data_IF_878191136506
#
_entry.id   IF_878191136506
#
_cell.length_a   1.000
_cell.length_b   1.000
_cell.length_c   1.000
_cell.angle_alpha   90.00
_cell.angle_beta   90.00
_cell.angle_gamma   90.00
#
_symmetry.space_group_name_H-M   'P 1'
#
loop_
_entity.id
_entity.type
_entity.pdbx_description
1 polymer ?
#
# COMPACT_ATOMS: atom_id res chain seq x y z
N UNK A 1 53.00 -39.74 -30.06
CA UNK A 1 54.25 -38.62 -29.31
C UNK A 1 53.92 -37.14 -29.76
N UNK A 2 53.92 -37.06 -31.39
CA UNK A 2 53.70 -35.67 -31.30
C UNK A 2 52.29 -34.71 -30.85
N UNK A 3 51.33 -35.29 -30.64
CA UNK A 3 50.35 -34.73 -30.55
C UNK A 3 49.93 -34.38 -28.77
N UNK A 4 50.73 -34.34 -27.82
CA UNK A 4 50.80 -34.14 -26.72
C UNK A 4 51.93 -32.69 -26.67
N UNK A 5 53.00 -32.64 -27.67
CA UNK A 5 53.96 -31.24 -27.52
C UNK A 5 52.81 -30.05 -28.16
N UNK A 6 51.92 -30.95 -29.59
CA UNK A 6 51.71 -29.32 -30.09
C UNK A 6 50.52 -28.93 -28.87
N UNK A 7 49.50 -29.67 -28.39
CA UNK A 7 48.66 -29.27 -27.34
C UNK A 7 49.75 -28.17 -25.99
N UNK A 8 50.86 -29.08 -25.63
CA UNK A 8 51.79 -28.50 -24.30
C UNK A 8 52.07 -27.10 -25.15
N UNK A 9 52.49 -26.97 -26.61
CA UNK A 9 52.53 -25.60 -27.20
C UNK A 9 51.80 -24.88 -27.35
N UNK A 10 50.46 -25.26 -27.79
CA UNK A 10 49.29 -23.86 -27.81
C UNK A 10 48.84 -23.72 -26.19
N UNK A 11 49.07 -24.39 -25.24
CA UNK A 11 48.67 -24.07 -23.93
C UNK A 11 49.88 -23.12 -23.52
N UNK A 12 50.66 -23.05 -23.53
CA UNK A 12 51.87 -22.00 -23.16
C UNK A 12 51.62 -21.17 -23.90
N UNK A 13 51.71 -21.19 -25.56
CA UNK A 13 51.64 -19.77 -26.34
C UNK A 13 49.79 -18.83 -25.96
N UNK A 14 48.87 -19.89 -25.16
CA UNK A 14 47.99 -18.62 -24.66
C UNK A 14 48.23 -18.42 -23.23
N UNK A 15 48.86 -19.06 -22.28
CA UNK A 15 49.55 -18.51 -21.02
C UNK A 15 50.42 -17.78 -21.36
N UNK A 16 51.49 -17.35 -22.39
CA UNK A 16 52.32 -16.18 -22.55
C UNK A 16 51.07 -15.16 -23.24
N UNK A 17 50.43 -15.20 -23.95
CA UNK A 17 49.50 -14.10 -24.27
C UNK A 17 48.55 -13.31 -22.98
N UNK A 18 48.37 -14.46 -22.18
CA UNK A 18 47.65 -13.92 -20.93
C UNK A 18 48.37 -13.11 -20.14
N UNK A 19 49.31 -13.27 -19.84
CA UNK A 19 50.46 -12.96 -19.15
C UNK A 19 51.17 -11.54 -19.53
N UNK A 20 51.18 -11.24 -20.90
CA UNK A 20 50.99 -9.87 -21.35
C UNK A 20 50.24 -9.18 -21.55
N UNK A 21 48.89 -9.44 -22.05
CA UNK A 21 47.85 -8.92 -21.23
C UNK A 21 47.49 -8.82 -19.84
N UNK A 22 47.82 -9.44 -18.79
CA UNK A 22 47.86 -9.20 -17.69
C UNK A 22 48.44 -7.70 -17.57
N UNK A 23 50.11 -7.72 -18.05
CA UNK A 23 50.81 -6.67 -17.53
C UNK A 23 50.29 -5.43 -18.41
N UNK A 24 49.93 -5.19 -19.42
CA UNK A 24 49.50 -4.36 -19.80
C UNK A 24 48.37 -3.45 -19.22
N UNK A 25 47.65 -4.31 -18.53
CA UNK A 25 46.28 -4.22 -17.61
C UNK A 25 46.89 -3.36 -16.19
N UNK A 26 47.86 -4.33 -15.61
CA UNK A 26 48.58 -3.95 -14.25
C UNK A 26 49.28 -2.31 -14.90
N UNK A 27 49.88 -1.67 -15.79
CA UNK A 27 50.40 -0.59 -16.38
C UNK A 27 49.50 0.15 -16.24
N UNK A 28 48.24 0.07 -17.08
CA UNK A 28 47.13 0.67 -17.55
C UNK A 28 46.80 1.23 -15.70
N UNK A 29 46.17 0.08 -14.69
CA UNK A 29 45.50 0.16 -13.80
C UNK A 29 46.76 1.20 -12.63
N UNK A 30 47.97 1.05 -12.79
CA UNK A 30 49.10 1.89 -12.42
C UNK A 30 48.63 2.76 -12.34
N UNK A 31 48.44 4.16 -13.81
CA UNK A 31 48.31 4.71 -13.96
C UNK A 31 47.03 5.77 -13.80
N UNK A 32 45.52 4.80 -13.98
CA UNK A 32 44.86 5.10 -13.48
C UNK A 32 44.52 5.35 -11.78
N UNK A 33 45.07 4.24 -11.20
CA UNK A 33 45.29 4.67 -9.60
C UNK A 33 46.08 6.16 -9.15
N UNK A 34 46.91 6.24 -9.64
CA UNK A 34 47.66 7.52 -9.49
C UNK A 34 47.10 8.76 -9.79
N UNK A 35 46.62 8.71 -10.99
CA UNK A 35 45.46 9.97 -11.53
C UNK A 35 44.21 10.23 -10.67
N UNK A 36 43.83 9.21 -10.45
CA UNK A 36 43.04 9.09 -9.13
C UNK A 36 43.26 9.35 -7.64
N UNK A 37 43.99 9.34 -7.61
CA UNK A 37 44.98 9.61 -6.28
C UNK A 37 45.03 11.06 -6.37
N UNK A 38 45.67 11.63 -7.57
CA UNK A 38 46.29 13.40 -7.84
C UNK A 38 44.74 13.62 -7.80
N UNK A 39 43.52 13.68 -8.14
CA UNK A 39 42.08 14.08 -8.83
C UNK A 39 41.59 14.13 -7.06
N UNK A 40 41.51 13.06 -6.51
CA UNK A 40 40.84 13.08 -4.80
C UNK A 40 41.52 13.70 -4.20
N UNK A 41 42.92 14.20 -3.82
CA UNK A 41 43.60 14.81 -3.36
C UNK A 41 43.26 16.33 -3.63
N UNK A 42 43.37 16.56 -4.73
CA UNK A 42 42.81 17.99 -5.08
C UNK A 42 40.61 18.05 -4.80
N UNK A 43 40.43 17.15 -4.56
CA UNK A 43 38.91 16.89 -3.76
C UNK A 43 39.00 17.29 -2.67
N UNK A 44 39.96 16.32 -1.93
CA UNK A 44 39.95 16.36 -0.22
C UNK A 44 40.51 17.88 0.26
N UNK A 45 41.33 18.63 -0.66
CA UNK A 45 41.80 20.24 -0.78
C UNK A 45 40.63 21.06 -0.04
N UNK A 46 40.03 21.18 -1.09
CA UNK A 46 38.41 21.55 -1.18
C UNK A 46 37.71 21.25 -0.38
N UNK A 47 37.05 19.94 0.12
CA UNK A 47 36.06 19.02 0.94
C UNK A 47 36.65 19.68 2.42
N UNK A 48 38.53 19.52 2.39
CA UNK A 48 38.51 20.15 4.38
C UNK A 48 38.50 21.60 3.89
N UNK A 49 38.69 22.68 2.94
CA UNK A 49 38.20 24.16 3.64
C UNK A 49 36.98 23.86 3.53
N UNK A 50 36.10 23.22 2.88
CA UNK A 50 34.35 23.71 2.96
C UNK A 50 34.06 22.65 3.95
N UNK A 51 34.56 21.27 4.17
CA UNK A 51 33.78 20.78 5.15
C UNK A 51 33.88 20.74 6.83
N UNK A 52 35.37 21.13 6.48
CA UNK A 52 36.30 21.14 8.11
C UNK A 52 37.13 19.61 7.96
N UNK A 53 37.99 20.01 8.87
CA UNK A 53 39.43 18.34 8.86
C UNK A 53 38.41 17.10 9.22
N UNK A 54 37.32 17.33 10.20
CA UNK A 54 36.73 16.36 11.28
C UNK A 54 35.73 15.55 10.12
N UNK A 55 35.32 16.41 9.20
CA UNK A 55 34.14 15.92 8.90
C UNK A 55 35.31 15.08 6.99
N UNK A 56 36.03 15.23 6.92
CA UNK A 56 37.00 14.62 5.61
C UNK A 56 38.32 14.00 6.05
N UNK A 57 37.82 13.35 7.22
CA UNK A 57 39.29 12.46 8.03
C UNK A 57 39.18 11.63 7.03
N UNK A 58 38.27 10.32 7.08
CA UNK A 58 38.31 8.74 6.48
C UNK A 58 38.79 8.78 5.22
N UNK A 59 38.12 9.99 4.10
CA UNK A 59 39.14 10.31 3.08
C UNK A 59 40.80 10.56 3.20
N UNK A 60 40.91 11.24 3.74
CA UNK A 60 42.44 11.68 4.02
C UNK A 60 43.31 10.02 4.79
N UNK A 61 42.27 9.77 5.53
CA UNK A 61 43.08 8.27 6.04
C UNK A 61 43.30 7.23 4.99
N UNK A 62 42.01 7.40 3.96
CA UNK A 62 42.09 6.28 3.11
C UNK A 62 43.10 6.69 1.15
N UNK A 63 43.46 8.33 1.48
CA UNK A 63 44.33 8.36 0.72
C UNK A 63 45.75 8.28 1.19
N UNK A 64 45.77 8.39 2.51
CA UNK A 64 47.28 8.01 3.60
C UNK A 64 47.24 6.32 2.88
N UNK A 65 46.64 5.88 3.03
CA UNK A 65 46.51 4.26 3.14
C UNK A 65 46.71 3.53 1.41
N UNK A 66 46.24 4.42 0.58
CA UNK A 66 46.17 4.23 -0.80
C UNK A 66 48.21 4.83 -1.20
N UNK A 67 48.17 5.90 -1.29
CA UNK A 67 49.78 6.36 -1.33
C UNK A 67 50.78 5.45 -0.56
N UNK A 68 49.94 4.95 0.49
CA UNK A 68 51.12 3.79 0.60
C UNK A 68 51.51 2.39 0.10
N UNK A 69 50.07 1.73 -0.25
CA UNK A 69 49.89 0.41 -1.43
C UNK A 69 50.18 1.00 -2.04
N UNK A 70 50.31 2.02 -3.40
CA UNK A 70 51.01 2.28 -4.20
C UNK A 70 52.24 2.62 -4.32
N UNK A 71 53.15 2.50 -3.36
CA UNK A 71 54.70 2.47 -3.41
C UNK A 71 54.78 1.36 -3.85
N UNK A 72 53.88 0.36 -3.01
CA UNK A 72 54.38 -1.21 -3.09
C UNK A 72 54.43 -1.73 -4.66
N UNK A 73 53.30 -1.17 -5.60
CA UNK A 73 52.61 -1.07 -6.67
C UNK A 73 53.79 -0.59 -7.50
N UNK A 74 54.33 0.18 -7.41
CA UNK A 74 55.24 0.93 -8.43
C UNK A 74 57.39 0.59 -7.80
N UNK A 75 56.75 -0.02 -6.70
CA UNK A 75 58.05 -0.87 -6.84
C UNK A 75 58.25 -2.36 -7.43
N UNK A 76 56.91 -2.78 -7.09
CA UNK A 76 57.15 -4.11 -7.83
C UNK A 76 56.66 -3.74 -9.35
N UNK A 77 56.69 -2.94 -10.24
CA UNK A 77 56.76 -2.51 -11.45
C UNK A 77 57.74 -2.16 -11.72
N UNK A 78 58.99 -1.74 -10.92
CA UNK A 78 60.59 -1.73 -10.83
C UNK A 78 61.36 -2.70 -11.22
N UNK A 79 61.33 -3.72 -10.55
CA UNK A 79 61.32 -4.40 -10.46
C UNK A 79 61.44 -5.42 -11.25
N UNK A 80 59.90 -5.74 -12.19
CA UNK A 80 59.53 -6.35 -13.64
C UNK A 80 60.71 -5.74 -14.86
N UNK A 81 61.34 -4.23 -14.65
CA UNK A 81 61.67 -3.76 -15.73
C UNK A 81 63.15 -3.62 -15.09
N UNK A 82 63.90 -4.14 -13.89
CA UNK A 82 65.22 -3.85 -13.92
C UNK A 82 65.94 -5.22 -14.85
N UNK A 83 67.40 -4.68 -14.41
CA UNK A 83 68.21 -5.91 -15.39
C UNK A 83 68.59 -6.92 -14.92
N UNK A 84 67.57 -7.33 -13.83
CA UNK A 84 68.15 -8.86 -13.59
C UNK A 84 66.95 -9.61 -13.96
N UNK A 85 66.98 -10.53 -15.20
CA UNK A 85 66.15 -11.51 -15.52
C UNK A 85 65.34 -12.21 -14.77
N UNK A 86 64.17 -12.07 -14.55
CA UNK A 86 62.83 -12.51 -14.18
C UNK A 86 62.31 -13.53 -14.52
N UNK A 87 62.04 -14.85 -14.04
CA UNK A 87 61.10 -15.68 -14.89
C UNK A 87 59.61 -15.52 -14.81
N UNK A 88 58.88 -16.03 -16.06
CA UNK A 88 58.05 -16.06 -16.43
C UNK A 88 56.55 -15.65 -15.15
N UNK A 89 56.85 -17.21 -14.02
CA UNK A 89 56.21 -17.20 -13.33
C UNK A 89 55.83 -15.53 -11.85
N UNK A 90 57.29 -15.12 -11.87
CA UNK A 90 57.27 -14.14 -11.15
C UNK A 90 56.90 -12.85 -11.47
N UNK A 91 57.25 -12.34 -13.03
CA UNK A 91 56.13 -11.38 -13.36
C UNK A 91 54.80 -11.42 -13.19
N UNK A 92 54.30 -12.58 -13.63
CA UNK A 92 52.80 -12.93 -13.74
C UNK A 92 52.42 -12.68 -12.22
N UNK A 93 53.02 -13.16 -10.89
CA UNK A 93 52.54 -13.02 -9.65
C UNK A 93 52.81 -11.45 -9.41
N UNK A 94 53.69 -10.99 -9.90
CA UNK A 94 53.76 -9.06 -10.05
C UNK A 94 53.06 -8.30 -10.03
N UNK A 95 52.68 -8.48 -11.27
CA UNK A 95 51.75 -8.19 -12.82
C UNK A 95 50.22 -8.18 -12.06
N UNK A 96 49.76 -9.44 -11.29
CA UNK A 96 48.81 -9.78 -11.10
C UNK A 96 48.85 -8.84 -9.44
N UNK A 97 49.60 -9.00 -8.18
CA UNK A 97 49.74 -8.14 -7.44
C UNK A 97 49.59 -6.71 -7.69
N UNK A 98 50.25 -6.07 -8.64
CA UNK A 98 50.03 -4.99 -8.94
C UNK A 98 48.45 -4.39 -9.71
N UNK A 99 48.09 -4.94 -10.21
CA UNK A 99 46.81 -4.86 -10.51
C UNK A 99 45.77 -5.16 -9.07
N UNK A 100 45.87 -5.99 -8.07
CA UNK A 100 45.01 -6.28 -6.92
C UNK A 100 45.47 -5.16 -5.68
N UNK A 101 46.47 -4.12 -5.63
CA UNK A 101 46.98 -3.11 -5.03
C UNK A 101 46.14 -1.60 -5.92
N UNK A 102 46.08 -1.89 -6.96
CA UNK A 102 45.27 -0.48 -7.99
C UNK A 102 43.95 -0.73 -8.36
N UNK A 103 43.48 -1.87 -7.68
CA UNK A 103 41.90 -1.83 -7.92
C UNK A 103 41.32 -1.87 -6.20
N UNK A 104 42.04 -2.60 -5.64
CA UNK A 104 41.47 -2.10 -3.90
C UNK A 104 42.00 -0.33 -3.75
N UNK A 105 43.25 0.06 -4.78
CA UNK A 105 43.09 1.77 -4.39
C UNK A 105 41.79 2.48 -4.71
N UNK A 106 41.04 2.27 -6.28
CA UNK A 106 40.05 2.71 -7.03
C UNK A 106 39.01 2.36 -5.88
N UNK A 107 38.83 1.45 -5.48
CA UNK A 107 37.70 0.73 -4.69
C UNK A 107 37.48 1.48 -3.04
N UNK A 108 38.59 1.75 -2.64
CA UNK A 108 38.99 2.92 -0.94
C UNK A 108 38.46 3.71 -2.02
N UNK A 109 39.12 4.70 -2.79
CA UNK A 109 39.22 5.95 -3.46
C UNK A 109 37.50 6.36 -3.27
N UNK A 110 36.72 5.45 -4.28
CA UNK A 110 35.70 5.65 -4.63
C UNK A 110 34.53 5.23 -3.26
N UNK A 111 34.54 4.06 -2.46
CA UNK A 111 34.04 4.57 -1.56
C UNK A 111 33.95 5.54 -0.42
N UNK A 112 35.12 6.13 -0.19
CA UNK A 112 35.18 7.48 0.54
C UNK A 112 34.90 8.69 0.17
N UNK A 113 34.97 8.93 -1.27
CA UNK A 113 34.43 9.64 -2.16
C UNK A 113 32.96 9.78 -2.66
N UNK A 114 31.99 8.60 -2.28
CA UNK A 114 30.94 8.45 -2.44
C UNK A 114 30.25 9.20 -1.24
N UNK A 115 30.72 9.12 0.00
CA UNK A 115 30.38 9.17 1.22
C UNK A 115 30.19 11.07 1.52
N UNK A 116 31.05 11.62 0.58
CA UNK A 116 31.23 12.71 1.00
C UNK A 116 30.22 13.68 -0.41
N UNK A 117 29.81 12.78 -1.00
CA UNK A 117 29.83 13.62 -2.70
C UNK A 117 28.71 14.72 -2.46
N UNK A 118 27.67 13.89 -1.63
CA UNK A 118 26.41 15.27 -1.42
C UNK A 118 26.79 16.58 -0.53
N UNK A 119 27.10 16.24 -0.02
CA UNK A 119 28.00 17.36 1.53
C UNK A 119 28.23 18.27 0.07
N UNK A 120 29.68 17.72 -0.56
CA UNK A 120 30.56 18.79 -1.09
C UNK A 120 29.27 19.33 -2.39
N UNK A 121 28.36 18.60 -2.57
CA UNK A 121 27.15 19.37 -3.77
C UNK A 121 26.82 20.28 -3.40
N UNK A 122 26.46 19.89 -1.92
CA UNK A 122 25.44 21.19 -1.23
C UNK A 122 26.18 22.24 -1.00
N UNK A 123 27.68 21.99 -0.53
CA UNK A 123 28.07 23.40 -0.05
C UNK A 123 28.96 24.25 -1.46
N UNK A 124 28.91 23.67 -2.64
CA UNK A 124 29.48 24.31 -3.38
C UNK A 124 27.82 24.45 -4.30
N UNK A 125 26.63 24.50 -4.10
CA UNK A 125 25.30 24.90 -4.51
C UNK A 125 24.88 26.32 -3.68
N UNK A 126 25.47 25.96 -2.52
CA UNK A 126 24.89 26.71 -1.28
C UNK A 126 24.49 28.64 -1.41
N UNK A 127 26.10 29.13 -2.37
CA UNK A 127 25.96 30.73 -2.68
C UNK A 127 24.85 30.95 -3.92
N UNK A 128 24.14 30.01 -4.58
CA UNK A 128 23.44 30.04 -5.69
C UNK A 128 22.30 30.04 -4.73
N UNK A 129 21.93 28.80 -4.20
CA UNK A 129 20.41 28.85 -2.87
C UNK A 129 20.51 30.06 -2.28
N UNK A 130 21.33 30.71 -1.68
CA UNK A 130 21.22 31.79 -1.04
C UNK A 130 20.55 33.04 -2.01
N UNK A 131 21.16 33.07 -2.73
CA UNK A 131 20.48 34.46 -3.61
C UNK A 131 19.61 34.23 -4.23
N UNK A 132 19.09 32.84 -4.69
CA UNK A 132 17.79 32.08 -5.18
C UNK A 132 16.63 32.37 -3.63
N UNK A 133 17.17 32.00 -3.10
CA UNK A 133 16.36 32.40 -1.71
C UNK A 133 15.81 33.89 -1.37
N UNK A 134 17.07 34.74 -1.61
CA UNK A 134 16.90 36.18 -1.08
C UNK A 134 16.08 36.81 -2.32
N UNK A 135 16.34 36.77 -3.79
CA UNK A 135 14.71 36.25 -4.56
C UNK A 135 13.62 36.24 -4.38
N UNK A 136 13.12 34.87 -3.98
CA UNK A 136 12.62 34.61 -4.39
C UNK A 136 11.66 35.24 -2.73
N UNK A 137 11.99 35.36 -1.64
CA UNK A 137 11.62 36.15 -0.64
C UNK A 137 11.06 37.56 -0.95
N UNK A 138 11.65 37.93 -1.57
CA UNK A 138 11.44 39.39 -2.39
C UNK A 138 10.13 39.32 -2.95
N UNK A 139 10.08 38.29 -4.35
CA UNK A 139 9.48 38.30 -5.34
C UNK A 139 7.99 38.10 -4.34
N UNK A 140 8.14 36.88 -3.62
CA UNK A 140 7.00 37.01 -2.45
C UNK A 140 6.50 38.23 -1.56
N UNK A 141 7.31 38.88 -1.39
CA UNK A 141 6.88 40.09 -0.44
C UNK A 141 6.14 41.07 -1.47
N UNK A 142 6.31 40.96 -2.65
CA UNK A 142 5.76 41.93 -3.28
C UNK A 142 4.19 41.20 -3.73
N UNK A 143 3.88 39.69 -4.05
CA UNK A 143 2.81 39.54 -3.64
C UNK A 143 1.67 39.94 -2.28
N UNK A 144 2.58 40.00 -1.19
CA UNK A 144 1.89 40.04 -0.58
C UNK A 144 0.51 41.33 0.02
N UNK A 145 0.23 42.68 -0.23
CA UNK A 145 -0.78 43.34 -0.71
C UNK A 145 -1.60 43.02 -1.58
N UNK A 146 -1.24 42.26 -2.95
CA UNK A 146 -2.37 41.74 -3.71
C UNK A 146 -3.31 40.70 -2.83
N UNK A 147 -2.37 40.10 -2.14
CA UNK A 147 -3.19 38.50 -1.18
C UNK A 147 -3.63 39.45 -0.41
N UNK A 148 -3.66 40.22 0.45
CA UNK A 148 -4.45 41.13 1.87
C UNK A 148 -6.11 41.60 0.72
N UNK A 149 -5.38 42.03 0.16
CA UNK A 149 -6.32 42.51 -1.08
C UNK A 149 -7.75 42.02 -1.58
N UNK A 150 -7.43 40.85 -2.14
CA UNK A 150 -8.00 38.98 -2.26
C UNK A 150 -8.29 39.05 -1.17
N UNK A 151 -7.97 38.62 -0.20
CA UNK A 151 -8.76 38.10 1.09
C UNK A 151 -9.79 38.85 1.57
N UNK A 152 -9.83 40.32 1.40
CA UNK A 152 -10.73 41.32 1.92
C UNK A 152 -11.80 41.25 1.32
N UNK A 153 -11.51 41.16 -0.70
CA UNK A 153 -12.41 41.25 -1.24
C UNK A 153 -13.17 39.82 -0.92
N UNK A 154 -12.13 38.59 -0.52
CA UNK A 154 -13.57 37.26 -0.59
C UNK A 154 -14.39 37.36 0.35
N UNK A 155 -13.50 37.86 1.43
CA UNK A 155 -14.28 38.02 2.58
C UNK A 155 -15.82 38.69 2.75
N UNK A 156 -15.98 39.33 1.86
CA UNK A 156 -17.03 40.16 1.81
C UNK A 156 -18.21 39.03 0.57
N UNK A 157 -17.89 38.59 -0.10
CA UNK A 157 -18.15 37.47 -0.95
C UNK A 157 -18.86 35.88 -0.01
N UNK A 158 -18.03 35.28 0.57
CA UNK A 158 -17.96 34.01 1.52
C UNK A 158 -18.17 34.06 3.07
N UNK A 159 -18.04 33.33 3.39
CA UNK A 159 -18.42 33.18 5.36
C UNK A 159 -17.51 33.33 5.67
N UNK A 160 -16.97 33.32 7.12
CA UNK A 160 -15.51 33.55 7.67
C UNK A 160 -15.29 32.09 7.79
N UNK A 161 -15.99 31.31 7.53
CA UNK A 161 -15.97 29.25 7.49
C UNK A 161 -15.14 29.29 6.71
N UNK A 162 -15.57 29.73 5.46
CA UNK A 162 -15.02 29.35 4.21
C UNK A 162 -13.83 29.98 3.48
N UNK A 163 -13.44 31.20 4.57
CA UNK A 163 -12.43 31.78 4.12
C UNK A 163 -11.28 31.12 5.44
N UNK A 164 -11.74 30.61 6.57
CA UNK A 164 -10.73 30.10 7.61
C UNK A 164 -10.42 28.25 6.94
N UNK A 165 -11.18 27.94 6.07
CA UNK A 165 -10.79 26.36 5.61
C UNK A 165 -9.65 26.61 4.95
N UNK A 166 -9.27 27.98 4.20
CA UNK A 166 -8.05 28.13 3.09
C UNK A 166 -6.73 28.18 3.96
N UNK A 167 -7.17 28.28 5.75
CA UNK A 167 -5.70 28.57 5.87
C UNK A 167 -4.86 29.45 5.81
N UNK A 168 -5.18 30.23 5.28
CA UNK A 168 -4.53 31.24 4.34
C UNK A 168 -3.98 32.78 5.03
N UNK A 169 -3.10 32.84 5.83
CA UNK A 169 -2.98 34.24 6.74
C UNK A 169 -1.66 34.85 5.81
N UNK A 170 -2.03 35.75 5.11
CA UNK A 170 -0.56 36.83 5.04
C UNK A 170 -0.09 37.40 5.88
N UNK A 171 -0.55 37.54 7.05
CA UNK A 171 0.60 38.08 8.02
C UNK A 171 1.28 36.36 8.68
N UNK A 172 0.83 35.64 8.52
CA UNK A 172 1.87 34.12 8.41
C UNK A 172 3.18 34.36 7.52
N UNK A 173 2.37 34.60 6.00
CA UNK A 173 3.18 34.26 5.25
C UNK A 173 4.38 35.51 5.24
N UNK A 174 3.91 37.12 5.79
CA UNK A 174 4.67 38.19 5.87
C UNK A 174 5.71 37.86 6.93
N UNK A 175 5.35 37.17 8.52
CA UNK A 175 6.18 36.56 8.85
C UNK A 175 7.33 35.45 8.90
N UNK A 176 7.00 34.54 8.32
CA UNK A 176 7.73 33.55 7.38
C UNK A 176 9.16 34.09 6.25
N UNK A 177 8.63 34.98 5.32
CA UNK A 177 9.47 36.02 4.64
C UNK A 177 10.13 36.97 5.72
N UNK A 178 9.71 37.61 5.99
CA UNK A 178 10.73 37.91 7.13
C UNK A 178 12.01 37.11 7.84
N UNK A 179 11.83 36.25 8.14
CA UNK A 179 12.46 35.10 9.29
C UNK A 179 13.35 34.29 7.89
N UNK A 180 12.69 34.05 6.70
CA UNK A 180 13.35 33.84 5.63
C UNK A 180 14.76 34.92 5.30
N UNK A 181 14.19 35.86 4.83
CA UNK A 181 15.26 37.16 4.84
C UNK A 181 16.04 37.23 5.83
N UNK A 182 15.81 36.85 7.05
CA UNK A 182 16.79 37.14 8.96
C UNK A 182 17.86 36.06 8.44
N UNK A 183 17.69 34.61 8.18
CA UNK A 183 17.97 33.12 8.15
C UNK A 183 18.98 33.52 6.92
N UNK A 184 18.94 33.73 5.71
CA UNK A 184 19.85 34.11 5.09
C UNK A 184 20.40 34.75 5.09
N UNK A 185 20.86 36.02 5.84
CA UNK A 185 21.70 36.80 6.35
C UNK A 185 22.93 36.18 7.50
N UNK A 186 22.02 35.57 7.86
CA UNK A 186 22.82 34.49 9.50
C UNK A 186 23.35 33.82 8.32
N UNK A 187 22.99 32.95 7.13
CA UNK A 187 23.63 32.29 6.63
C UNK A 187 24.69 32.91 5.83
N UNK A 188 24.82 33.68 5.27
CA UNK A 188 26.09 34.33 4.13
C UNK A 188 27.02 34.68 5.67
N UNK A 189 26.29 35.54 7.11
CA UNK A 189 27.69 35.95 7.65
C UNK A 189 28.20 34.79 7.84
N UNK A 190 27.26 33.35 8.41
CA UNK A 190 28.51 32.24 9.16
C UNK A 190 29.37 31.47 7.97
N UNK A 191 28.75 31.58 6.82
CA UNK A 191 29.51 31.13 5.36
C UNK A 191 31.06 32.19 5.72
N UNK A 192 30.93 33.38 5.40
CA UNK A 192 31.82 33.89 5.66
C UNK A 192 32.34 34.04 6.95
N UNK A 193 32.14 33.44 8.47
CA UNK A 193 33.41 33.42 9.24
C UNK A 193 33.71 32.09 9.00
N UNK A 194 33.67 31.37 8.42
CA UNK A 194 34.04 29.63 7.79
C UNK A 194 33.28 29.01 8.52
N UNK A 195 32.06 29.48 9.34
CA UNK A 195 30.97 28.39 9.94
C UNK A 195 30.29 27.69 8.80
N UNK A 196 30.68 26.91 8.32
CA UNK A 196 30.12 26.33 6.85
C UNK A 196 28.69 25.25 7.24
N UNK A 197 28.31 24.87 8.06
CA UNK A 197 27.47 23.74 8.96
C UNK A 197 26.94 25.00 9.35
N UNK A 198 27.21 25.37 9.86
CA UNK A 198 25.97 26.46 10.81
C UNK A 198 25.24 27.59 9.55
N UNK A 199 25.44 27.43 8.45
CA UNK A 199 25.63 28.70 7.67
C UNK A 199 24.31 27.45 6.50
N UNK A 200 24.61 26.65 6.46
CA UNK A 200 23.47 25.07 5.67
C UNK A 200 22.93 24.93 6.56
N UNK A 201 22.86 24.85 8.06
CA UNK A 201 21.40 24.97 8.74
C UNK A 201 20.52 26.47 8.19
N UNK A 202 20.61 27.64 8.25
CA UNK A 202 20.45 28.51 8.46
C UNK A 202 19.68 28.82 6.70
N UNK A 203 20.58 28.55 6.10
CA UNK A 203 20.00 28.53 4.49
C UNK A 203 19.05 27.61 4.07
N UNK A 204 19.09 26.25 5.29
CA UNK A 204 17.74 25.50 4.93
C UNK A 204 16.55 26.01 5.40
N UNK A 205 16.53 26.63 6.73
CA UNK A 205 15.52 27.16 6.98
C UNK A 205 15.06 28.54 6.50
N UNK A 206 15.90 28.76 5.78
CA UNK A 206 15.30 30.30 5.17
C UNK A 206 14.59 29.87 3.73
N UNK A 207 15.16 28.63 2.93
CA UNK A 207 14.81 27.52 2.13
C UNK A 207 13.16 27.49 2.70
N UNK A 208 13.01 26.63 3.47
CA UNK A 208 12.08 26.06 3.93
C UNK A 208 10.59 27.10 4.30
N UNK A 209 11.30 28.44 5.22
CA UNK A 209 10.16 29.63 5.15
C UNK A 209 9.71 30.22 4.07
N UNK A 210 10.47 30.61 2.48
CA UNK A 210 9.82 30.90 1.90
C UNK A 210 9.25 30.10 0.96
N UNK A 211 9.46 28.59 1.24
CA UNK A 211 8.71 27.51 0.60
C UNK A 211 7.24 27.24 1.68
N UNK A 212 7.17 27.41 2.60
CA UNK A 212 5.71 27.67 3.82
C UNK A 212 5.23 28.94 3.13
N UNK A 213 5.44 30.02 3.05
CA UNK A 213 5.02 31.39 2.34
C UNK A 213 4.69 31.34 0.87
N UNK A 214 5.16 31.03 -0.03
CA UNK A 214 4.72 30.24 -1.02
C UNK A 214 3.32 29.60 -1.04
N UNK A 215 3.55 28.61 -0.36
CA UNK A 215 2.07 27.75 -0.30
C UNK A 215 0.97 28.37 -0.17
N UNK A 216 1.15 29.42 1.06
CA UNK A 216 0.47 30.41 2.07
C UNK A 216 -0.48 31.23 0.63
N UNK A 217 0.68 32.06 0.20
CA UNK A 217 0.18 32.86 -0.94
C UNK A 217 -0.42 32.05 -2.19
N UNK A 218 -0.30 31.08 -2.58
CA UNK A 218 -0.69 30.58 -3.55
C UNK A 218 -2.16 29.82 -3.61
N UNK A 219 -2.11 29.21 -1.88
CA UNK A 219 -3.66 28.87 -1.61
C UNK A 219 -4.78 30.26 -1.73
N UNK A 220 -4.17 31.74 -1.65
CA UNK A 220 -4.95 32.73 -2.06
C UNK A 220 -5.71 32.55 -3.34
N UNK A 221 -4.79 32.67 -3.92
CA UNK A 221 -5.18 32.35 -5.43
C UNK A 221 -6.12 31.21 -6.00
N UNK A 222 -5.73 29.84 -5.55
CA UNK A 222 -6.37 28.75 -5.97
C UNK A 222 -7.50 28.82 -5.36
N UNK A 223 -7.88 29.67 -4.25
CA UNK A 223 -9.00 29.53 -3.70
C UNK A 223 -10.25 30.13 -4.73
N UNK A 224 -10.25 31.32 -4.92
CA UNK A 224 -11.16 31.60 -5.88
C UNK A 224 -11.64 30.90 -7.08
N UNK A 225 -10.70 30.13 -7.91
CA UNK A 225 -11.13 29.50 -8.62
C UNK A 225 -11.82 28.21 -8.47
N UNK A 226 -11.17 27.88 -7.20
CA UNK A 226 -11.65 26.64 -6.85
C UNK A 226 -13.88 26.79 -5.85
N UNK A 227 -13.67 27.94 -5.12
CA UNK A 227 -14.90 28.60 -5.17
C UNK A 227 -15.93 28.95 -6.20
N UNK A 228 -15.73 29.41 -7.11
CA UNK A 228 -15.97 29.37 -7.95
C UNK A 228 -16.49 28.09 -9.10
N UNK A 229 -15.62 26.97 -8.63
CA UNK A 229 -16.63 26.20 -9.49
C UNK A 229 -17.22 25.39 -8.55
N UNK A 230 -17.21 25.55 -7.37
CA UNK A 230 -17.94 24.91 -6.01
C UNK A 230 -19.55 25.42 -5.98
N UNK A 231 -18.99 26.69 -6.86
CA UNK A 231 -20.76 27.24 -6.59
C UNK A 231 -21.41 26.75 -8.03
N UNK A 232 -20.55 26.56 -9.07
CA UNK A 232 -21.21 26.08 -10.30
C UNK A 232 -21.97 24.85 -10.08
N UNK A 233 -21.14 23.68 -9.57
CA UNK A 233 -21.35 22.56 -8.92
C UNK A 233 -23.16 22.63 -7.83
N UNK A 234 -22.70 23.34 -6.93
CA UNK A 234 -23.73 23.84 -6.28
C UNK A 234 -25.11 24.31 -7.30
N UNK A 235 -24.56 24.59 -7.61
CA UNK A 235 -25.87 24.99 -8.70
C UNK A 235 -26.84 24.17 -9.06
N UNK A 236 -25.84 23.67 -10.07
CA UNK A 236 -26.17 22.12 -10.65
C UNK A 236 -27.15 20.93 -9.55
N UNK A 237 -26.26 20.91 -8.96
CA UNK A 237 -26.69 19.66 -7.77
C UNK A 237 -28.16 20.10 -6.93
N UNK A 238 -28.51 21.69 -7.23
CA UNK A 238 -29.82 22.23 -6.33
C UNK A 238 -30.75 21.94 -7.58
N UNK A 239 -30.46 21.94 -8.83
CA UNK A 239 -31.21 21.98 -9.78
C UNK A 239 -31.96 20.50 -9.99
N UNK A 240 -30.93 19.62 -9.63
CA UNK A 240 -31.00 18.23 -10.21
C UNK A 240 -31.95 17.65 -8.98
N UNK A 241 -31.17 17.71 -7.33
CA UNK A 241 -32.50 17.51 -6.64
C UNK A 241 -33.85 17.87 -6.04
N UNK A 242 -33.76 18.86 -6.71
CA UNK A 242 -35.12 19.71 -7.32
C UNK A 242 -36.17 18.83 -7.90
N UNK A 243 -35.36 17.91 -9.25
CA UNK A 243 -35.86 17.17 -10.41
C UNK A 243 -35.92 16.18 -9.68
N UNK A 244 -35.11 15.77 -8.61
CA UNK A 244 -35.43 13.90 -7.67
C UNK A 244 -36.40 13.92 -6.71
N UNK A 245 -36.47 15.30 -6.18
CA UNK A 245 -37.60 15.16 -5.24
C UNK A 245 -38.84 14.96 -6.08
N UNK A 246 -39.13 15.64 -7.06
CA UNK A 246 -40.40 15.85 -7.84
C UNK A 246 -40.81 14.09 -8.21
N UNK A 247 -39.16 13.30 -8.86
CA UNK A 247 -39.72 11.98 -8.92
C UNK A 247 -39.48 11.02 -7.57
N UNK A 248 -39.33 11.27 -6.78
CA UNK A 248 -39.56 10.78 -5.58
C UNK A 248 -40.50 10.93 -4.82
N UNK A 249 -41.45 11.56 -4.52
CA UNK A 249 -42.30 11.87 -4.25
C UNK A 249 -43.85 11.62 -4.95
N UNK A 250 -43.57 11.58 -6.76
CA UNK A 250 -44.38 10.26 -7.13
C UNK A 250 -44.31 8.79 -7.45
N UNK A 251 -43.29 8.71 -6.54
CA UNK A 251 -43.03 7.10 -6.04
C UNK A 251 -43.93 6.83 -4.98
N UNK A 252 -44.44 6.37 -4.79
CA UNK A 252 -45.19 5.89 -3.51
C UNK A 252 -44.42 5.28 -2.62
N UNK A 253 -43.45 6.63 -1.57
CA UNK A 253 -42.22 5.62 -1.14
C UNK A 253 -42.91 5.34 0.71
N UNK A 254 -41.41 4.44 0.80
CA UNK A 254 -41.72 3.91 2.60
C UNK A 254 -41.52 5.56 3.50
N UNK A 255 -41.60 5.22 4.73
CA UNK A 255 -41.47 6.43 5.87
C UNK A 255 -40.07 6.79 5.33
N UNK A 256 -39.02 5.99 5.21
CA UNK A 256 -37.78 6.20 5.12
C UNK A 256 -37.56 7.46 3.90
N UNK A 257 -38.25 7.04 2.86
CA UNK A 257 -38.13 7.83 1.98
C UNK A 257 -38.52 9.04 1.89
N UNK A 258 -40.13 9.06 2.90
CA UNK A 258 -40.49 10.42 2.91
C UNK A 258 -39.74 11.49 4.29
N UNK A 259 -38.82 10.86 5.20
CA UNK A 259 -37.89 11.55 5.64
C UNK A 259 -36.74 11.40 5.31
N UNK A 260 -36.16 11.28 4.02
CA UNK A 260 -34.82 11.77 3.01
C UNK A 260 -35.46 12.73 2.66
N UNK A 261 -36.15 12.77 2.20
CA UNK A 261 -37.21 13.52 1.21
C UNK A 261 -37.46 14.80 2.48
N UNK A 262 -37.71 14.99 2.94
CA UNK A 262 -38.32 16.09 4.18
C UNK A 262 -36.32 16.46 4.39
N UNK A 263 -35.30 16.13 4.62
CA UNK A 263 -34.23 16.45 5.31
C UNK A 263 -33.30 17.15 4.00
N UNK A 264 -33.61 16.68 2.50
CA UNK A 264 -33.32 16.90 1.48
C UNK A 264 -33.73 18.39 1.39
N UNK A 265 -35.28 18.59 1.27
CA UNK A 265 -36.02 19.75 1.26
C UNK A 265 -35.40 20.98 2.45
N UNK A 266 -35.13 20.39 3.71
CA UNK A 266 -34.23 21.17 4.51
C UNK A 266 -33.09 21.72 4.21
N UNK A 267 -32.44 20.96 3.54
CA UNK A 267 -31.13 21.52 3.16
C UNK A 267 -31.28 22.21 2.29
N UNK A 268 -31.99 22.16 1.09
CA UNK A 268 -31.96 22.56 -0.07
C UNK A 268 -32.72 24.25 0.21
N UNK A 269 -33.53 24.26 1.42
CA UNK A 269 -33.93 25.24 2.27
C UNK A 269 -33.26 26.42 2.57
N UNK A 270 -31.94 25.85 3.30
CA UNK A 270 -30.63 26.54 4.21
C UNK A 270 -29.50 26.61 3.23
N UNK A 271 -29.61 26.21 1.88
CA UNK A 271 -28.91 26.66 0.72
C UNK A 271 -28.95 28.62 0.60
N UNK A 272 -27.69 28.96 1.12
CA UNK A 272 -28.00 30.39 0.71
C UNK A 272 -28.01 31.04 -0.02
N UNK A 273 -29.20 32.49 0.00
CA UNK A 273 -29.37 32.81 -1.54
C UNK A 273 -28.16 33.89 -2.18
N UNK A 274 -28.16 33.66 -3.56
CA UNK A 274 -27.09 34.81 -4.28
C UNK A 274 -26.92 36.35 -3.80
N UNK A 275 -25.60 36.46 -3.35
CA UNK A 275 -25.20 37.95 -3.45
C UNK A 275 -24.97 37.55 -1.59
N UNK A 276 -25.75 37.08 -1.03
CA UNK A 276 -25.22 36.87 0.70
C UNK A 276 -24.07 35.99 1.24
N UNK A 277 -23.21 36.50 1.52
CA UNK A 277 -21.80 35.69 2.00
C UNK A 277 -22.00 34.21 2.17
N UNK A 278 -21.88 33.00 1.63
CA UNK A 278 -22.36 31.55 1.50
C UNK A 278 -20.95 30.96 1.97
N UNK A 279 -21.33 29.55 2.49
CA UNK A 279 -19.81 28.77 2.62
C UNK A 279 -20.23 27.50 1.39
N UNK A 280 -19.86 27.96 0.34
CA UNK A 280 -20.32 26.75 -1.23
C UNK A 280 -19.38 25.32 -1.06
N UNK A 281 -18.64 25.05 -0.02
CA UNK A 281 -18.09 24.03 0.25
C UNK A 281 -18.70 23.25 1.33
N UNK A 282 -19.61 24.18 2.49
CA UNK A 282 -19.81 23.13 3.36
C UNK A 282 -21.41 23.11 2.95
N UNK A 283 -22.30 24.14 2.00
CA UNK A 283 -23.67 23.85 1.31
C UNK A 283 -23.52 22.48 0.24
N UNK A 284 -22.07 22.29 -0.63
CA UNK A 284 -22.81 21.42 -1.23
C UNK A 284 -21.93 20.06 -0.45
N UNK A 285 -21.64 19.87 0.40
CA UNK A 285 -21.51 18.83 1.15
C UNK A 285 -22.53 18.08 1.71
N UNK A 286 -23.11 19.03 2.63
CA UNK A 286 -24.21 18.90 3.22
C UNK A 286 -25.41 18.19 2.36
N UNK A 287 -25.51 19.35 1.03
CA UNK A 287 -26.61 18.92 -0.19
C UNK A 287 -26.58 17.36 -0.84
N UNK A 288 -24.72 17.04 -1.06
CA UNK A 288 -24.95 16.11 -1.79
C UNK A 288 -25.25 15.00 -1.06
N UNK A 289 -24.59 15.07 0.80
CA UNK A 289 -25.08 14.06 1.71
C UNK A 289 -26.34 13.77 1.75
N UNK A 290 -27.32 14.50 1.60
CA UNK A 290 -28.91 14.17 1.71
C UNK A 290 -29.39 14.07 0.44
N UNK A 291 -29.09 14.22 -0.95
CA UNK A 291 -29.27 13.50 -1.82
C UNK A 291 -28.91 11.96 -2.04
N UNK A 292 -27.65 11.29 -1.33
CA UNK A 292 -27.34 10.65 -1.44
C UNK A 292 -27.85 9.63 -0.22
N UNK A 293 -28.54 10.21 0.84
CA UNK A 293 -29.28 9.51 1.58
C UNK A 293 -30.69 9.40 0.77
N UNK A 294 -31.04 10.01 0.10
CA UNK A 294 -32.10 9.77 -0.66
C UNK A 294 -32.13 8.49 -1.32
N UNK A 295 -30.91 8.72 -2.50
CA UNK A 295 -30.89 7.60 -3.10
C UNK A 295 -30.67 6.26 -2.51
N UNK A 296 -29.83 5.99 -1.46
CA UNK A 296 -30.16 5.01 -0.43
C UNK A 296 -31.53 4.19 -0.08
N UNK A 297 -32.27 5.35 0.09
CA UNK A 297 -33.56 5.06 0.75
C UNK A 297 -34.55 4.12 -0.66
N UNK A 298 -34.25 5.33 -1.32
CA UNK A 298 -34.99 5.14 -2.86
C UNK A 298 -34.69 3.21 -3.23
N UNK A 299 -32.97 3.21 -3.40
CA UNK A 299 -32.84 1.59 -3.56
C UNK A 299 -33.44 1.00 -2.39
N UNK A 300 -33.37 0.57 -1.49
CA UNK A 300 -33.75 0.29 -0.43
C UNK A 300 -35.31 0.10 -0.56
N UNK A 301 -36.27 1.39 -0.85
CA UNK A 301 -37.66 0.97 -1.12
C UNK A 301 -37.87 -0.04 -2.25
N UNK A 302 -37.08 -0.16 -2.97
CA UNK A 302 -37.34 -1.01 -4.21
C UNK A 302 -36.81 -2.55 -3.90
N UNK A 303 -35.92 -2.61 -2.68
CA UNK A 303 -35.37 -4.35 -2.88
C UNK A 303 -36.56 -4.74 -1.44
N UNK A 304 -37.22 -6.35 -2.21
CA UNK A 304 -38.69 -6.68 -2.05
C UNK A 304 -38.36 -7.61 -1.38
N UNK A 305 -38.26 -7.15 0.27
CA UNK A 305 -37.77 -6.94 1.62
C UNK A 305 -39.30 -7.84 1.92
N UNK A 306 -39.45 -8.99 2.73
CA UNK A 306 -40.33 -9.67 3.15
C UNK A 306 -40.68 -9.07 4.41
N UNK A 307 -42.04 -8.79 4.63
CA UNK A 307 -42.94 -8.32 5.76
C UNK A 307 -42.51 -9.11 6.68
N UNK A 308 -42.20 -8.54 8.22
CA UNK A 308 -42.15 -9.54 9.33
C UNK A 308 -43.35 -10.25 9.86
N UNK A 309 -44.36 -10.40 9.38
CA UNK A 309 -45.30 -11.31 9.24
C UNK A 309 -45.29 -12.62 8.47
N UNK A 310 -44.47 -12.14 7.17
CA UNK A 310 -44.71 -13.57 6.29
C UNK A 310 -43.23 -14.44 7.17
N UNK A 311 -41.82 -13.70 7.39
CA UNK A 311 -40.79 -13.79 8.16
C UNK A 311 -41.40 -14.72 8.95
N UNK A 312 -42.22 -14.17 10.27
CA UNK A 312 -42.83 -14.86 11.40
C UNK A 312 -43.54 -16.47 11.51
N UNK A 313 -44.38 -16.23 10.21
CA UNK A 313 -44.93 -17.01 9.52
C UNK A 313 -44.10 -18.31 8.98
N UNK A 314 -43.18 -18.42 8.52
CA UNK A 314 -42.11 -19.55 8.05
C UNK A 314 -41.47 -19.78 9.40
N UNK A 315 -41.37 -18.79 10.03
CA UNK A 315 -40.64 -19.04 11.59
C UNK A 315 -41.59 -20.35 12.20
N UNK A 316 -43.13 -19.68 12.41
CA UNK A 316 -43.64 -21.04 13.58
C UNK A 316 -44.47 -22.16 12.34
N UNK A 317 -43.78 -21.89 11.15
CA UNK A 317 -43.92 -23.55 10.19
C UNK A 317 -42.77 -23.97 10.52
N UNK A 318 -41.40 -23.29 10.93
CA UNK A 318 -40.23 -24.18 10.96
C UNK A 318 -40.53 -25.02 12.45
N UNK A 319 -40.98 -24.49 13.36
CA UNK A 319 -41.24 -24.48 14.95
C UNK A 319 -42.14 -25.84 15.13
N UNK A 320 -43.35 -25.79 14.20
CA UNK A 320 -43.89 -26.99 13.62
C UNK A 320 -43.16 -28.09 13.66
N UNK A 321 -42.74 -27.99 12.81
CA UNK A 321 -41.97 -28.79 11.56
C UNK A 321 -41.41 -29.55 12.85
N UNK A 322 -40.10 -28.99 13.60
CA UNK A 322 -39.34 -29.41 14.40
C UNK A 322 -39.82 -29.81 15.59
N UNK A 323 -41.00 -29.88 16.19
CA UNK A 323 -41.83 -30.21 17.05
C UNK A 323 -42.14 -31.68 16.67
N UNK A 324 -42.63 -31.37 15.46
CA UNK A 324 -43.20 -33.22 15.41
C UNK A 324 -42.19 -34.21 14.79
N UNK A 325 -40.91 -33.41 14.25
CA UNK A 325 -39.63 -34.34 13.97
C UNK A 325 -39.03 -34.93 15.36
N UNK A 326 -39.26 -34.24 16.17
CA UNK A 326 -38.93 -34.40 17.36
C UNK A 326 -39.82 -35.24 18.53
N UNK A 327 -40.80 -35.09 18.34
CA UNK A 327 -42.01 -36.17 18.65
C UNK A 327 -42.12 -37.42 18.49
N UNK A 328 -41.48 -37.52 16.79
CA UNK A 328 -41.46 -38.99 15.83
C UNK A 328 -40.26 -39.49 16.69
N UNK A 329 -39.66 -38.84 16.68
CA UNK A 329 -38.00 -39.60 16.85
C UNK A 329 -37.98 -39.56 18.59
N UNK A 330 -38.91 -38.94 19.67
CA UNK A 330 -38.67 -39.51 20.79
C UNK A 330 -39.58 -40.68 21.25
N UNK A 331 -40.77 -40.86 20.40
CA UNK A 331 -41.47 -42.09 20.79
C UNK A 331 -40.93 -43.09 20.07
N UNK A 332 -39.72 -43.15 19.16
CA UNK A 332 -39.24 -44.13 18.36
C UNK A 332 -37.62 -44.34 18.79
N UNK A 333 -37.30 -43.86 19.70
CA UNK A 333 -35.79 -43.52 20.63
C UNK A 333 -35.16 -44.99 20.20
N UNK A 334 -35.39 -46.29 20.33
CA UNK A 334 -35.12 -47.45 20.08
C UNK A 334 -34.73 -47.49 18.63
N UNK A 335 -35.75 -47.14 17.47
CA UNK A 335 -35.51 -47.71 16.05
C UNK A 335 -34.62 -46.58 14.93
N UNK A 336 -34.74 -45.48 15.79
CA UNK A 336 -34.12 -44.07 15.22
C UNK A 336 -32.95 -44.10 15.12
N UNK A 337 -31.96 -43.80 14.17
CA UNK A 337 -30.91 -43.96 13.46
C UNK A 337 -29.96 -42.69 14.14
N UNK A 338 -29.05 -42.22 13.82
CA UNK A 338 -28.13 -40.99 14.10
C UNK A 338 -28.46 -39.94 12.83
N UNK A 339 -28.83 -40.30 11.63
CA UNK A 339 -28.85 -39.69 10.99
C UNK A 339 -30.07 -38.37 10.74
N UNK A 340 -31.50 -39.28 11.25
CA UNK A 340 -32.22 -38.39 11.51
C UNK A 340 -32.40 -37.65 13.01
N UNK A 341 -31.66 -38.12 14.01
CA UNK A 341 -31.11 -37.19 15.12
C UNK A 341 -30.13 -36.40 14.37
N UNK A 342 -29.18 -35.95 13.66
CA UNK A 342 -28.29 -35.01 13.09
C UNK A 342 -29.12 -33.69 12.65
N UNK A 343 -29.80 -34.61 11.89
CA UNK A 343 -30.35 -33.64 10.65
C UNK A 343 -32.12 -33.03 11.87
N UNK A 344 -32.34 -33.26 12.68
CA UNK A 344 -33.38 -32.38 13.95
C UNK A 344 -32.36 -31.77 14.78
N UNK A 345 -30.95 -31.77 15.41
CA UNK A 345 -30.25 -31.16 15.39
C UNK A 345 -29.96 -30.09 14.91
N UNK A 346 -29.50 -29.85 13.46
CA UNK A 346 -28.97 -29.06 12.83
C UNK A 346 -30.59 -27.95 12.03
N UNK A 347 -31.47 -28.38 12.41
CA UNK A 347 -32.87 -27.85 11.80
C UNK A 347 -32.78 -26.69 12.95
N UNK A 348 -32.84 -27.62 14.76
CA UNK A 348 -32.52 -26.62 15.66
C UNK A 348 -31.48 -25.32 15.47
N UNK A 349 -30.99 -25.68 15.45
CA UNK A 349 -29.33 -25.02 15.40
C UNK A 349 -30.11 -23.28 14.53
N UNK A 350 -30.29 -24.07 13.03
CA UNK A 350 -30.84 -23.04 12.15
C UNK A 350 -31.49 -21.81 12.23
N UNK A 351 -32.37 -22.64 13.26
CA UNK A 351 -33.86 -21.84 13.70
C UNK A 351 -33.76 -20.82 15.04
N UNK A 352 -32.59 -21.30 15.64
CA UNK A 352 -32.05 -20.49 16.47
C UNK A 352 -31.49 -19.17 15.66
N UNK A 353 -30.38 -19.43 14.81
CA UNK A 353 -30.05 -18.57 13.54
C UNK A 353 -31.03 -17.81 13.68
N UNK A 354 -32.31 -18.15 13.12
CA UNK A 354 -32.87 -17.42 12.03
C UNK A 354 -34.00 -16.58 13.45
N UNK A 355 -34.42 -16.60 14.38
CA UNK A 355 -34.80 -15.86 15.57
C UNK A 355 -34.19 -14.58 15.83
N UNK A 356 -32.62 -14.43 15.69
CA UNK A 356 -31.85 -13.42 16.12
C UNK A 356 -32.22 -12.61 14.95
N UNK A 357 -32.02 -12.69 13.93
CA UNK A 357 -32.41 -12.11 12.45
C UNK A 357 -33.78 -11.66 12.90
N UNK A 358 -34.77 -12.09 13.12
CA UNK A 358 -36.13 -11.79 12.64
C UNK A 358 -36.98 -10.34 12.47
N UNK A 359 -36.20 -9.34 13.82
CA UNK A 359 -36.34 -7.66 14.17
C UNK A 359 -35.89 -6.79 13.22
N UNK A 360 -35.04 -7.19 12.84
CA UNK A 360 -34.50 -6.19 11.86
C UNK A 360 -34.35 -6.34 10.16
N UNK A 361 -34.93 -5.62 9.70
CA UNK A 361 -35.72 -5.30 8.30
C UNK A 361 -34.05 -5.47 7.67
N UNK A 362 -32.75 -5.33 7.41
CA UNK A 362 -32.13 -5.48 7.07
C UNK A 362 -31.56 -7.11 7.08
N UNK A 363 -32.00 -7.78 8.35
CA UNK A 363 -31.71 -9.11 8.05
C UNK A 363 -32.72 -9.96 7.93
N UNK A 364 -34.57 -9.61 7.46
CA UNK A 364 -35.38 -10.59 7.47
C UNK A 364 -35.44 -11.23 5.95
N UNK A 365 -34.27 -11.01 5.34
CA UNK A 365 -34.88 -11.88 3.66
C UNK A 365 -33.71 -13.36 4.57
N UNK A 366 -32.72 -12.77 5.05
CA UNK A 366 -31.27 -13.50 5.75
C UNK A 366 -32.59 -14.59 6.86
N UNK A 367 -33.32 -14.33 7.70
CA UNK A 367 -33.77 -14.84 8.78
C UNK A 367 -35.00 -15.92 8.07
N UNK A 368 -35.78 -15.28 6.92
CA UNK A 368 -36.81 -16.06 6.36
C UNK A 368 -35.77 -17.10 5.92
N UNK A 369 -34.95 -17.41 4.99
CA UNK A 369 -34.45 -18.17 4.00
C UNK A 369 -33.75 -19.27 5.50
N UNK A 370 -33.21 -19.09 6.87
CA UNK A 370 -32.89 -20.17 7.55
C UNK A 370 -34.18 -20.85 8.34
N UNK A 371 -35.48 -19.64 8.62
CA UNK A 371 -36.36 -20.33 8.61
C UNK A 371 -36.76 -21.72 7.88
N UNK A 372 -37.17 -21.42 5.95
CA UNK A 372 -37.25 -21.74 5.58
C UNK A 372 -36.66 -23.29 5.37
N UNK A 373 -35.42 -23.49 5.80
CA UNK A 373 -34.54 -24.15 5.62
C UNK A 373 -34.04 -25.38 6.72
N UNK A 374 -34.23 -24.25 8.32
CA UNK A 374 -34.73 -25.01 9.46
C UNK A 374 -35.88 -26.25 9.12
N UNK A 375 -37.08 -25.53 8.43
CA UNK A 375 -38.54 -26.18 8.39
C UNK A 375 -37.88 -27.31 7.02
N UNK A 376 -37.02 -27.72 6.14
CA UNK A 376 -36.82 -28.51 5.21
C UNK A 376 -36.06 -29.34 5.92
N UNK A 377 -35.17 -28.93 7.00
CA UNK A 377 -34.02 -29.95 8.11
C UNK A 377 -35.17 -31.05 8.52
N UNK A 378 -35.88 -30.22 9.15
CA UNK A 378 -36.56 -30.80 9.93
C UNK A 378 -37.75 -31.80 9.45
N UNK A 379 -38.29 -31.69 8.05
CA UNK A 379 -38.85 -32.51 7.46
C UNK A 379 -38.04 -33.89 6.62
N UNK A 380 -36.82 -33.06 6.30
CA UNK A 380 -35.64 -34.42 6.20
C UNK A 380 -35.32 -35.75 7.42
N UNK A 381 -35.64 -35.11 8.35
CA UNK A 381 -35.36 -35.58 9.90
C UNK A 381 -36.19 -36.95 10.16
N UNK A 382 -38.00 -36.31 9.63
CA UNK A 382 -39.32 -36.99 9.81
C UNK A 382 -38.72 -37.90 8.65
N UNK A 383 -38.48 -37.81 7.45
CA UNK A 383 -38.66 -38.83 6.46
C UNK A 383 -37.25 -39.79 6.70
N UNK A 384 -36.44 -39.60 7.15
CA UNK A 384 -35.44 -40.40 7.69
C UNK A 384 -35.90 -41.45 9.09
N UNK A 385 -36.27 -40.87 9.71
CA UNK A 385 -36.81 -41.34 11.39
C UNK A 385 -37.91 -42.31 10.53
N UNK A 386 -38.87 -41.76 9.60
CA UNK A 386 -40.12 -42.85 9.41
C UNK A 386 -39.63 -44.09 8.43
N UNK A 387 -38.42 -43.67 7.83
CA UNK A 387 -37.14 -45.62 7.05
C UNK A 387 -37.13 -45.92 7.54
N UNK A 388 -36.54 -45.91 9.19
CA UNK A 388 -35.71 -46.24 9.84
C UNK A 388 -36.77 -47.06 10.95
N UNK A 389 -37.97 -46.60 11.84
CA UNK A 389 -39.45 -47.28 11.90
C UNK A 389 -39.79 -48.44 10.69
N UNK A 390 -39.85 -48.03 9.82
CA UNK A 390 -40.60 -48.97 8.96
C UNK A 390 -38.95 -49.91 8.46
N UNK A 391 -38.06 -50.10 8.77
CA UNK A 391 -36.95 -50.68 8.81
C UNK A 391 -37.23 -52.08 9.61
N UNK A 392 -37.37 -51.22 11.03
CA UNK A 392 -37.32 -51.67 12.02
C UNK A 392 -38.08 -53.16 12.14
N UNK A 393 -39.79 -52.22 11.74
CA UNK A 393 -41.02 -53.24 11.39
C UNK A 393 -40.82 -54.68 10.49
N UNK A 394 -39.66 -54.14 9.47
CA UNK A 394 -39.73 -55.56 8.66
C UNK A 394 -39.00 -56.69 8.60
N UNK A 395 -38.03 -56.54 9.68
CA UNK A 395 -37.12 -57.07 10.47
C UNK A 395 -36.92 -57.99 11.59
N UNK A 396 -38.51 -58.22 11.63
CA UNK A 396 -39.14 -58.42 13.33
C UNK A 396 -39.80 -60.14 12.70
N UNK A 397 -39.76 -60.11 11.27
CA UNK A 397 -40.40 -61.65 11.09
C UNK A 397 -39.95 -62.28 9.51
N UNK A 398 -39.13 -62.64 9.56
CA UNK A 398 -38.49 -64.13 9.40
C UNK A 398 -36.91 -64.64 9.86
N UNK A 399 -37.00 -64.89 11.28
CA UNK A 399 -36.57 -66.22 11.99
C UNK A 399 -37.15 -67.19 12.55
N UNK A 400 -37.62 -67.76 11.76
CA UNK A 400 -38.97 -68.69 12.50
C UNK A 400 -39.03 -69.87 11.84
N UNK A 401 -38.75 -70.86 11.76
CA UNK A 401 -38.78 -72.22 11.76
C UNK A 401 -38.72 -73.05 10.21
N UNK A 402 -37.91 -74.14 10.24
CA UNK A 402 -38.18 -75.39 8.87
C UNK A 402 -37.48 -74.83 7.48
N UNK A 403 -36.29 -75.65 7.15
CA UNK A 403 -35.92 -76.91 7.61
C UNK A 403 -36.62 -77.68 5.81
N UNK A 404 -35.38 -78.83 5.48
CA UNK A 404 -35.50 -79.84 4.81
C UNK A 404 -35.39 -79.66 3.18
N UNK A 405 -34.35 -80.10 2.61
CA UNK A 405 -33.82 -80.80 1.10
C UNK A 405 -33.48 -80.10 0.19
N UNK A 406 -32.00 -80.29 0.06
CA UNK A 406 -30.94 -80.75 -0.80
C UNK A 406 -30.69 -79.98 -2.18
N UNK A 407 -29.34 -80.16 -2.67
CA UNK A 407 -29.60 -80.53 -3.70
C UNK A 407 -28.45 -79.05 -5.16
N UNK A 408 -27.04 -80.14 -4.98
CA UNK A 408 -26.32 -80.05 -6.27
C UNK A 408 -26.50 -78.50 -6.95
N UNK A 409 -24.68 -77.86 -7.42
CA UNK A 409 -24.83 -77.59 -8.56
C UNK A 409 -25.69 -76.12 -8.52
N UNK A 410 -24.29 -75.14 -9.20
CA UNK A 410 -23.47 -74.54 -10.19
C UNK A 410 -23.28 -73.94 -11.25
N UNK A 411 -22.42 -73.19 -10.93
CA UNK A 411 -21.62 -72.27 -12.40
C UNK A 411 -22.84 -70.88 -13.14
N UNK A 412 -22.30 -70.12 -13.01
CA UNK A 412 -21.68 -69.33 -13.81
C UNK A 412 -22.27 -68.12 -14.06
N UNK A 413 -21.64 -67.01 -14.71
CA UNK A 413 -22.27 -65.78 -15.57
C UNK A 413 -22.43 -64.20 -14.60
N UNK A 414 -21.41 -63.73 -15.00
CA UNK A 414 -20.32 -62.91 -15.70
C UNK A 414 -21.23 -61.95 -16.47
N UNK A 415 -20.65 -60.59 -16.72
CA UNK A 415 -20.46 -59.61 -17.72
C UNK A 415 -21.71 -58.36 -16.83
N UNK A 416 -21.22 -57.18 -16.82
CA UNK A 416 -19.72 -56.35 -17.25
C UNK A 416 -20.39 -54.72 -16.92
N UNK A 417 -19.24 -54.16 -17.19
CA UNK A 417 -17.83 -53.46 -17.48
C UNK A 417 -18.69 -52.25 -17.90
N UNK A 418 -18.19 -51.04 -18.18
CA UNK A 418 -17.87 -49.93 -18.50
C UNK A 418 -18.14 -48.39 -17.89
N UNK A 419 -16.84 -47.72 -17.09
CA UNK A 419 -16.14 -47.10 -17.87
C UNK A 419 -16.33 -45.73 -17.82
N UNK A 420 -15.47 -44.61 -17.60
CA UNK A 420 -13.82 -44.52 -17.22
C UNK A 420 -13.46 -42.92 -16.85
N UNK A 421 -12.23 -42.92 -16.40
CA UNK A 421 -11.56 -41.77 -16.64
C UNK A 421 -12.02 -40.10 -16.46
N UNK A 422 -12.32 -39.36 -15.89
CA UNK A 422 -10.71 -38.26 -15.31
C UNK A 422 -10.63 -37.47 -14.54
N UNK A 423 -9.71 -37.11 -14.18
CA UNK A 423 -8.92 -35.92 -13.56
C UNK A 423 -9.76 -34.53 -13.15
N UNK A 424 -9.43 -34.00 -11.88
CA UNK A 424 -7.58 -34.14 -11.08
C UNK A 424 -8.24 -33.81 -10.14
N UNK A 425 -7.53 -33.63 -8.76
CA UNK A 425 -6.05 -32.73 -8.74
C UNK A 425 -6.21 -31.51 -8.09
N UNK A 426 -5.90 -30.73 -7.23
CA UNK A 426 -4.49 -30.69 -6.53
C UNK A 426 -4.68 -29.67 -5.46
N UNK A 427 -3.95 -29.74 -4.35
CA UNK A 427 -3.42 -28.88 -4.01
C UNK A 427 -4.00 -27.39 -3.27
N UNK A 428 -4.02 -27.39 -1.60
CA UNK A 428 -3.30 -26.11 -1.35
C UNK A 428 -4.30 -25.92 0.15
N UNK A 429 -3.27 -25.49 1.46
CA UNK A 429 -1.93 -25.36 1.65
C UNK A 429 -2.16 -25.10 3.06
N UNK A 430 -0.71 -25.86 3.86
CA UNK A 430 -0.69 -25.47 5.34
C UNK A 430 0.52 -24.57 5.39
N UNK A 431 0.29 -23.80 6.70
CA UNK A 431 1.57 -22.90 6.69
C UNK A 431 1.84 -21.35 6.12
N UNK A 432 1.40 -20.53 6.84
CA UNK A 432 2.54 -19.06 7.33
C UNK A 432 1.93 -17.95 7.32
N UNK A 433 2.57 -17.66 8.75
CA UNK A 433 2.46 -15.98 8.83
C UNK A 433 1.71 -15.76 10.59
N UNK A 434 2.71 -15.54 11.07
CA UNK A 434 3.77 -14.72 11.48
C UNK A 434 3.96 -13.54 12.15
N UNK A 435 4.35 -13.90 13.78
CA UNK A 435 4.51 -12.71 14.93
C UNK A 435 5.06 -11.38 13.63
N UNK A 436 5.35 -10.32 14.06
CA UNK A 436 5.65 -8.87 14.38
C UNK A 436 5.08 -8.29 13.89
N UNK A 437 4.66 -6.95 14.77
CA UNK A 437 4.37 -5.41 14.35
C UNK A 437 3.22 -4.94 15.20
N UNK A 438 3.83 -4.72 16.70
CA UNK A 438 3.43 -3.86 17.18
C UNK A 438 4.30 -2.87 17.78
N UNK A 439 4.44 -1.99 17.13
CA UNK A 439 5.23 -0.59 17.73
C UNK A 439 4.76 0.58 16.55
N UNK A 440 4.38 1.42 17.05
CA UNK A 440 3.41 2.76 16.86
C UNK A 440 2.45 2.70 16.60
N UNK A 441 1.12 2.56 17.39
CA UNK A 441 0.46 3.89 17.73
C UNK A 441 -0.13 4.21 19.18
#
# INVERSE_FOLDING_TARGET
MVFWGKRKRVEQEKQDAADADLAVRAQQALVAADERIRTTRDELEFASAELGDAATKDLRDGLDAVATHMREAFELHQLNHDHIPDTPEELRTRNARIAQLCDWAEDVLDERTEVLRERIEKVREAPQTLERVRAEAAALAERLPGAEETIARLGARYSPAAIQRIGANPAEARQLLEFARHSAEVAGRRRADGRRDDAMVALETATEAVRRARTILDAVDDFEIEAMRTQTTLSDVVADSRSDLLEARAESGSARVRQAIAELEQALAAVTPAGTPSDPFAELAALSEKNAALDAARERAQRNIPSIDHVRHDVDAADRAISHARSLIDGHRGWVGADARTRLAEAERVRIDAGTLVADEDTRERAQSLARRAAQLAHEAMQLAQRDIDSSRHGGYDDGMRGYRGGFGGRGGMGGMGGGDMIGGLIGGALLGGLIGDIFD
#
